data_IF_500187645877
#
_entry.id   IF_500187645877
#
_cell.length_a   1.000
_cell.length_b   1.000
_cell.length_c   1.000
_cell.angle_alpha   90.00
_cell.angle_beta   90.00
_cell.angle_gamma   90.00
#
_symmetry.space_group_name_H-M   'P 1'
#
loop_
_entity.id
_entity.type
_entity.pdbx_description
1 polymer ?
#
# COMPACT_ATOMS: atom_id res chain seq x y z
N UNK A 1 11.96 -25.15 6.34
CA UNK A 1 10.68 -24.12 6.25
C UNK A 1 9.68 -25.81 6.23
N UNK A 2 10.02 -26.27 5.52
CA UNK A 2 9.73 -27.94 5.18
C UNK A 2 9.01 -28.53 6.53
N UNK A 3 9.97 -28.87 7.05
CA UNK A 3 10.82 -29.42 8.13
C UNK A 3 9.49 -28.81 9.43
N UNK A 4 9.92 -27.62 9.41
CA UNK A 4 9.27 -26.57 10.49
C UNK A 4 7.40 -26.74 10.39
N UNK A 5 6.92 -26.71 8.57
CA UNK A 5 5.79 -26.45 8.47
C UNK A 5 4.94 -27.56 8.91
N UNK A 6 5.72 -29.26 8.87
CA UNK A 6 5.40 -30.43 9.21
C UNK A 6 5.36 -30.25 10.95
N UNK A 7 6.19 -30.39 11.60
CA UNK A 7 6.30 -30.47 12.84
C UNK A 7 4.98 -29.35 13.48
N UNK A 8 5.06 -28.07 12.63
CA UNK A 8 3.28 -27.53 13.03
C UNK A 8 2.04 -28.18 12.93
N UNK A 9 2.43 -28.97 12.09
CA UNK A 9 0.86 -29.64 11.45
C UNK A 9 0.91 -31.20 12.24
N UNK A 10 1.54 -31.80 12.46
CA UNK A 10 2.06 -32.60 13.45
C UNK A 10 1.65 -32.87 14.97
N UNK A 11 1.90 -31.38 15.57
CA UNK A 11 1.58 -30.45 16.64
C UNK A 11 0.20 -30.33 17.18
N UNK A 12 -0.93 -29.77 15.47
CA UNK A 12 -1.62 -29.52 15.78
C UNK A 12 -2.88 -30.34 14.88
N UNK A 13 -3.44 -30.95 15.38
CA UNK A 13 -4.39 -32.59 15.80
C UNK A 13 -5.88 -31.68 15.11
N UNK A 14 -6.31 -30.66 16.00
CA UNK A 14 -7.63 -30.22 15.90
C UNK A 14 -7.90 -29.25 15.28
N UNK A 15 -8.48 -28.50 14.57
CA UNK A 15 -9.03 -27.50 14.19
C UNK A 15 -8.65 -27.16 12.51
N UNK A 16 -9.25 -26.16 11.73
CA UNK A 16 -8.80 -25.99 10.63
C UNK A 16 -7.02 -24.82 10.53
N UNK A 17 -6.25 -25.84 9.44
CA UNK A 17 -5.30 -24.67 9.35
C UNK A 17 -4.95 -24.07 8.20
N UNK A 18 -4.64 -22.97 8.15
CA UNK A 18 -4.54 -22.03 6.92
C UNK A 18 -2.80 -21.64 6.93
N UNK A 19 -2.68 -21.74 6.01
CA UNK A 19 -0.74 -21.58 5.35
C UNK A 19 -1.10 -20.53 4.39
N UNK A 20 -0.53 -19.26 4.68
CA UNK A 20 -0.36 -18.13 3.91
C UNK A 20 0.88 -17.80 2.77
N UNK A 21 1.30 -17.95 1.53
CA UNK A 21 2.28 -17.66 0.63
C UNK A 21 2.37 -16.72 -0.35
N UNK A 22 3.15 -16.54 -1.27
CA UNK A 22 2.91 -15.54 -2.31
C UNK A 22 2.36 -17.04 -3.05
N UNK A 23 1.56 -16.57 -4.17
CA UNK A 23 0.97 -17.42 -5.22
C UNK A 23 2.20 -17.92 -5.93
N UNK A 24 3.19 -17.19 -5.95
CA UNK A 24 4.21 -17.57 -7.22
C UNK A 24 5.21 -18.47 -6.52
N UNK A 25 5.35 -18.88 -5.35
CA UNK A 25 6.02 -19.26 -4.65
C UNK A 25 5.91 -20.77 -4.72
N UNK A 26 6.01 -21.48 -6.35
CA UNK A 26 5.15 -22.85 -6.04
C UNK A 26 6.37 -24.26 -5.07
N UNK A 27 7.49 -23.65 -4.98
CA UNK A 27 8.46 -25.12 -4.10
C UNK A 27 7.57 -24.65 -2.89
N UNK A 28 7.23 -23.55 -2.01
CA UNK A 28 6.72 -23.62 -0.52
C UNK A 28 5.35 -24.20 -0.90
N UNK A 29 4.31 -23.97 -1.75
CA UNK A 29 3.26 -24.66 -2.05
C UNK A 29 3.12 -26.05 -1.64
N UNK A 30 4.51 -26.85 -2.63
CA UNK A 30 4.85 -27.73 -2.92
C UNK A 30 5.22 -28.70 -1.28
N UNK A 31 5.83 -27.68 -0.31
CA UNK A 31 6.60 -28.13 1.02
C UNK A 31 5.23 -28.07 1.83
N UNK A 32 3.97 -27.58 1.87
CA UNK A 32 2.91 -27.46 2.27
C UNK A 32 1.89 -28.28 1.65
N UNK A 33 2.11 -29.16 0.72
CA UNK A 33 0.86 -30.18 0.56
C UNK A 33 1.88 -31.33 1.03
N UNK A 34 3.32 -31.54 0.55
CA UNK A 34 4.14 -32.66 1.58
C UNK A 34 3.62 -32.61 2.61
N UNK A 35 3.64 -31.82 3.54
CA UNK A 35 3.40 -31.57 5.22
C UNK A 35 1.91 -32.10 5.32
N UNK A 36 1.21 -31.54 4.37
CA UNK A 36 -0.30 -31.62 4.72
C UNK A 36 -0.68 -33.35 4.59
N UNK A 37 -0.03 -33.76 3.46
CA UNK A 37 -0.12 -34.95 3.01
C UNK A 37 0.29 -36.08 3.68
N UNK A 38 1.11 -35.72 5.01
CA UNK A 38 1.96 -36.24 5.73
C UNK A 38 0.95 -36.72 7.00
N UNK A 39 0.17 -35.61 7.32
CA UNK A 39 -0.68 -35.58 8.34
C UNK A 39 -1.91 -36.02 8.00
N UNK A 40 -2.03 -36.45 6.27
CA UNK A 40 -3.81 -36.65 6.35
C UNK A 40 -4.78 -35.50 6.55
N UNK A 41 -3.94 -34.01 5.84
CA UNK A 41 -5.00 -33.01 5.55
C UNK A 41 -5.61 -32.90 3.99
N UNK A 42 -6.52 -32.67 3.65
CA UNK A 42 -6.72 -32.30 1.98
C UNK A 42 -6.31 -30.75 1.96
N UNK A 43 -5.64 -30.78 0.93
CA UNK A 43 -5.60 -29.28 0.44
C UNK A 43 -7.13 -28.32 -0.36
N UNK A 44 -6.76 -26.71 0.02
CA UNK A 44 -7.59 -25.98 -0.08
C UNK A 44 -7.12 -24.78 -0.55
N UNK A 45 -7.41 -24.80 -2.16
CA UNK A 45 -6.70 -23.11 -2.90
C UNK A 45 -8.01 -22.32 -1.99
N UNK A 46 -7.24 -20.85 -2.07
CA UNK A 46 -7.77 -19.85 -1.69
C UNK A 46 -7.67 -18.52 -2.24
N UNK A 47 -8.15 -17.53 -3.21
CA UNK A 47 -7.89 -16.68 -3.83
C UNK A 47 -7.36 -16.96 -5.40
N UNK A 48 -8.15 -16.04 -6.09
CA UNK A 48 -7.74 -16.19 -7.58
C UNK A 48 -6.69 -16.30 -8.49
N UNK A 49 -5.44 -15.62 -7.79
CA UNK A 49 -3.93 -15.99 -7.73
C UNK A 49 -3.82 -17.06 -7.63
N UNK A 50 -4.05 -17.49 -6.29
CA UNK A 50 -3.55 -18.94 -5.78
C UNK A 50 -3.81 -20.21 -6.71
N UNK A 51 -5.35 -19.89 -7.25
CA UNK A 51 -5.90 -21.38 -7.88
C UNK A 51 -5.37 -21.21 -9.43
N UNK A 52 -4.99 -20.05 -9.71
CA UNK A 52 -4.77 -20.05 -11.21
C UNK A 52 -3.07 -20.42 -11.36
N UNK A 53 -2.32 -19.96 -10.26
CA UNK A 53 -0.81 -20.49 -10.63
C UNK A 53 -0.81 -21.52 -10.19
N UNK A 54 -1.65 -22.50 -9.22
CA UNK A 54 -1.30 -23.80 -8.75
C UNK A 54 -1.91 -24.87 -9.95
N UNK A 55 -2.91 -24.13 -10.57
CA UNK A 55 -3.42 -25.29 -12.11
C UNK A 55 -1.97 -24.99 -13.09
N UNK A 56 -1.34 -23.77 -13.45
CA UNK A 56 -0.15 -23.38 -14.06
C UNK A 56 0.72 -24.23 -14.16
N UNK A 57 1.43 -24.13 -12.44
CA UNK A 57 2.56 -24.86 -11.96
C UNK A 57 2.34 -26.38 -11.81
N UNK A 58 0.82 -27.18 -12.13
CA UNK A 58 0.53 -28.50 -12.04
C UNK A 58 0.55 -29.01 -13.87
N UNK A 59 0.03 -28.09 -14.38
CA UNK A 59 0.28 -28.24 -16.05
C UNK A 59 1.73 -28.43 -16.70
N UNK A 60 2.97 -27.34 -15.79
CA UNK A 60 3.91 -27.15 -15.98
C UNK A 60 4.90 -28.42 -15.82
N UNK A 61 4.14 -29.20 -14.44
CA UNK A 61 4.74 -30.53 -14.17
C UNK A 61 5.86 -30.05 -13.13
N UNK A 62 5.33 -28.19 -12.36
CA UNK A 62 6.32 -27.84 -11.19
C UNK A 62 5.49 -28.20 -10.20
N UNK A 63 4.37 -28.59 -10.35
CA UNK A 63 3.99 -29.06 -8.83
C UNK A 63 3.37 -30.20 -8.64
N UNK A 64 4.00 -31.27 -8.13
CA UNK A 64 3.42 -33.22 -7.62
C UNK A 64 1.97 -32.78 -6.80
N UNK A 65 1.18 -32.58 -7.32
CA UNK A 65 0.04 -32.56 -6.90
C UNK A 65 -1.28 -32.87 -7.75
N UNK A 66 -1.92 -34.01 -7.09
CA UNK A 66 -3.46 -34.44 -7.82
C UNK A 66 -4.60 -33.48 -7.33
N UNK A 67 -5.05 -32.69 -8.58
CA UNK A 67 -5.98 -31.69 -8.42
C UNK A 67 -7.45 -32.30 -7.75
N UNK A 68 -7.25 -33.60 -7.93
CA UNK A 68 -8.54 -34.76 -7.40
C UNK A 68 -8.86 -34.67 -5.83
N UNK A 69 -6.79 -34.67 -5.34
CA UNK A 69 -6.90 -34.42 -3.62
C UNK A 69 -7.50 -33.37 -3.05
N UNK A 70 -7.84 -32.09 -3.40
CA UNK A 70 -8.12 -30.80 -3.59
C UNK A 70 -9.96 -30.52 -3.19
N UNK A 71 -9.95 -29.98 -2.18
CA UNK A 71 -11.28 -29.95 -1.82
C UNK A 71 -11.85 -28.35 -1.98
N UNK A 72 -12.52 -28.47 -2.92
CA UNK A 72 -13.49 -27.21 -3.55
C UNK A 72 -13.58 -26.12 -2.26
N UNK A 73 -13.62 -24.53 -2.58
CA UNK A 73 -13.90 -23.78 -1.39
C UNK A 73 -15.64 -24.27 -1.06
N UNK A 74 -16.44 -24.23 -1.74
CA UNK A 74 -17.93 -24.36 -1.64
C UNK A 74 -17.89 -26.11 -0.95
N UNK A 75 -17.20 -26.83 -0.43
CA UNK A 75 -17.48 -28.06 -0.25
C UNK A 75 -16.53 -28.05 1.16
N UNK A 76 -16.05 -27.22 1.70
CA UNK A 76 -15.42 -26.99 2.47
C UNK A 76 -16.09 -27.45 4.36
N UNK A 77 -17.45 -26.95 4.33
CA UNK A 77 -18.41 -26.67 5.16
C UNK A 77 -18.92 -28.84 5.43
N UNK A 78 -18.78 -29.53 4.12
CA UNK A 78 -19.16 -31.05 4.08
C UNK A 78 -17.88 -31.96 4.71
N UNK A 79 -16.66 -30.73 5.24
CA UNK A 79 -15.41 -31.82 5.76
C UNK A 79 -14.97 -31.40 7.18
N UNK A 80 -14.30 -32.37 7.69
CA UNK A 80 -13.68 -31.81 9.16
C UNK A 80 -12.87 -31.07 9.24
N UNK A 81 -13.13 -29.90 9.81
CA UNK A 81 -12.03 -29.13 9.79
C UNK A 81 -10.37 -29.10 9.80
N UNK A 82 -10.65 -30.47 11.04
CA UNK A 82 -8.85 -31.39 11.48
C UNK A 82 -8.30 -32.08 9.92
N UNK A 83 -9.08 -32.07 8.86
CA UNK A 83 -9.06 -32.54 7.95
C UNK A 83 -8.59 -32.20 6.60
N UNK A 84 -8.31 -30.81 7.18
CA UNK A 84 -8.38 -29.70 5.58
C UNK A 84 -7.61 -28.55 6.06
N UNK A 85 -6.71 -27.95 4.88
CA UNK A 85 -5.46 -27.32 5.04
C UNK A 85 -5.67 -26.61 4.07
N UNK A 86 -6.15 -25.02 4.25
CA UNK A 86 -6.42 -23.91 3.81
C UNK A 86 -4.86 -23.20 3.18
N UNK A 87 -4.79 -22.92 1.78
CA UNK A 87 -3.66 -22.20 1.03
C UNK A 87 -3.92 -20.97 0.43
N UNK A 88 -3.73 -19.99 1.13
CA UNK A 88 -3.95 -19.02 0.58
C UNK A 88 -3.32 -17.45 0.37
N UNK A 89 -3.60 -15.99 -0.27
CA UNK A 89 -2.64 -15.25 -0.01
C UNK A 89 -3.19 -14.25 0.90
N UNK A 90 -2.39 -13.09 0.80
CA UNK A 90 -2.97 -12.28 1.90
C UNK A 90 -1.83 -12.15 3.46
N UNK A 91 -1.07 -12.82 3.22
CA UNK A 91 0.38 -12.47 3.92
C UNK A 91 1.06 -11.35 4.49
N UNK A 92 0.86 -10.22 3.30
CA UNK A 92 1.24 -8.84 3.69
C UNK A 92 -0.01 -7.87 4.09
N UNK A 93 -0.67 -8.32 4.30
CA UNK A 93 -2.03 -7.63 4.87
C UNK A 93 -2.57 -6.91 4.07
N UNK A 94 -2.96 -7.57 2.75
CA UNK A 94 -3.56 -6.79 1.50
C UNK A 94 -4.82 -6.87 1.42
N UNK A 95 -5.41 -5.42 1.64
CA UNK A 95 -6.38 -5.19 1.71
C UNK A 95 -7.64 -6.19 1.07
N UNK A 96 -8.56 -6.89 1.69
CA UNK A 96 -9.47 -7.42 0.79
C UNK A 96 -8.85 -9.52 0.70
N UNK A 97 -8.14 -9.44 1.01
CA UNK A 97 -6.99 -10.36 0.88
C UNK A 97 -8.21 -12.05 1.53
N UNK A 98 -7.75 -12.83 1.26
CA UNK A 98 -8.08 -13.88 2.04
C UNK A 98 -8.10 -14.06 3.47
N UNK A 99 -6.74 -13.59 3.74
CA UNK A 99 -6.61 -13.48 5.53
C UNK A 99 -7.09 -12.24 6.03
N UNK A 100 -6.91 -11.20 5.20
CA UNK A 100 -7.17 -10.24 6.06
C UNK A 100 -8.92 -10.39 6.32
N UNK A 101 -9.84 -10.37 5.52
CA UNK A 101 -10.94 -10.81 5.38
C UNK A 101 -11.50 -11.94 6.59
N UNK A 102 -10.43 -13.18 6.88
CA UNK A 102 -10.81 -13.98 7.94
C UNK A 102 -10.56 -13.06 9.56
N UNK A 103 -9.22 -12.59 9.14
CA UNK A 103 -8.89 -11.89 10.35
C UNK A 103 -9.76 -10.81 11.33
N UNK A 104 -10.83 -10.14 9.75
CA UNK A 104 -11.45 -9.15 10.47
C UNK A 104 -13.53 -9.59 10.68
N UNK A 105 -13.17 -11.16 10.17
CA UNK A 105 -14.68 -12.09 10.12
C UNK A 105 -15.31 -11.65 8.57
N UNK A 106 -15.01 -11.24 8.31
CA UNK A 106 -15.82 -10.97 7.08
C UNK A 106 -15.48 -12.09 5.86
N UNK A 107 -14.64 -13.00 5.70
CA UNK A 107 -14.90 -14.08 4.81
C UNK A 107 -16.05 -14.76 5.02
N UNK A 108 -16.57 -14.70 3.41
CA UNK A 108 -18.35 -15.27 3.20
C UNK A 108 -18.46 -16.66 4.02
N UNK A 109 -17.15 -17.19 3.70
CA UNK A 109 -17.26 -19.22 3.43
C UNK A 109 -16.38 -19.14 4.26
N UNK A 110 -15.38 -18.64 4.76
CA UNK A 110 -14.31 -19.18 5.91
C UNK A 110 -14.61 -18.77 6.83
N UNK A 111 -14.72 -19.15 8.00
CA UNK A 111 -14.51 -18.25 9.56
C UNK A 111 -13.48 -19.38 10.60
N UNK A 112 -12.68 -18.40 10.97
CA UNK A 112 -11.54 -18.93 11.64
C UNK A 112 -11.89 -18.22 13.47
N UNK A 113 -11.30 -19.35 14.13
CA UNK A 113 -11.44 -18.72 15.63
C UNK A 113 -10.50 -20.23 16.54
N UNK A 114 -11.36 -20.27 17.56
CA UNK A 114 -10.36 -21.16 18.84
C UNK A 114 -10.16 -22.69 17.93
N UNK A 115 -9.11 -22.94 18.49
CA UNK A 115 -8.68 -24.05 17.31
C UNK A 115 -8.25 -24.17 16.23
N UNK A 116 -8.20 -22.90 16.08
CA UNK A 116 -7.41 -23.20 14.66
C UNK A 116 -6.05 -22.91 14.52
N UNK A 117 -5.56 -23.01 13.20
CA UNK A 117 -3.70 -22.53 13.21
C UNK A 117 -3.71 -21.73 12.30
N UNK A 118 -2.85 -20.94 12.07
CA UNK A 118 -2.86 -19.83 10.95
C UNK A 118 -0.67 -19.74 10.75
N UNK A 119 -0.48 -20.63 9.84
CA UNK A 119 0.80 -20.06 9.56
C UNK A 119 0.91 -18.97 8.29
N UNK A 120 1.68 -18.36 8.88
CA UNK A 120 2.56 -16.89 7.48
C UNK A 120 3.44 -17.49 7.42
N UNK A 121 3.93 -18.06 6.12
CA UNK A 121 5.06 -18.66 5.40
C UNK A 121 5.81 -17.38 4.37
N UNK A 122 5.73 -16.48 4.57
CA UNK A 122 6.47 -15.55 4.38
C UNK A 122 6.90 -14.33 5.17
N UNK A 123 8.15 -13.76 4.51
CA UNK A 123 8.77 -12.56 5.63
C UNK A 123 7.60 -11.19 5.56
N UNK A 124 7.91 -10.16 6.45
CA UNK A 124 7.37 -8.91 6.70
C UNK A 124 8.87 -8.14 5.58
N UNK A 125 7.09 -7.71 4.72
CA UNK A 125 8.00 -6.54 3.59
C UNK A 125 7.97 -5.06 4.28
N UNK A 126 9.13 -4.68 4.46
CA UNK A 126 9.19 -2.96 4.96
C UNK A 126 8.05 -2.44 4.36
N UNK A 127 7.09 -1.70 5.48
CA UNK A 127 5.98 -0.54 4.98
C UNK A 127 4.83 -1.62 4.94
N UNK A 128 5.22 -2.75 5.58
CA UNK A 128 3.23 -3.42 5.21
C UNK A 128 3.48 -3.96 7.11
N UNK A 129 4.29 -3.53 7.34
CA UNK A 129 3.93 -4.17 9.26
C UNK A 129 2.73 -3.83 9.86
N UNK A 130 2.55 -2.59 9.59
CA UNK A 130 1.17 -2.21 10.26
C UNK A 130 0.12 -3.13 9.81
N UNK A 131 -0.37 -3.18 8.40
CA UNK A 131 -0.94 -4.19 7.81
C UNK A 131 -0.84 -5.42 8.37
N UNK A 132 -0.23 -6.22 8.48
CA UNK A 132 0.24 -7.79 9.07
C UNK A 132 -0.38 -7.80 10.40
N UNK A 133 0.37 -6.85 11.23
CA UNK A 133 0.40 -7.02 12.77
C UNK A 133 -1.72 -6.80 12.96
N UNK A 134 -1.69 -6.19 11.71
CA UNK A 134 -3.58 -5.82 12.17
C UNK A 134 -3.97 -7.15 12.21
N UNK A 135 -3.41 -7.65 10.91
CA UNK A 135 -4.23 -9.22 10.27
C UNK A 135 -3.92 -9.97 11.24
N UNK A 136 -2.34 -10.23 12.43
CA UNK A 136 -2.15 -10.91 13.03
C UNK A 136 -3.05 -10.81 14.00
N UNK A 137 -3.04 -9.94 14.64
CA UNK A 137 -4.04 -9.28 16.37
C UNK A 137 -5.59 -9.49 15.97
N UNK A 138 -5.85 -9.31 14.29
CA UNK A 138 -7.35 -9.71 14.14
C UNK A 138 -7.68 -11.84 14.57
N UNK A 139 -6.87 -12.20 13.57
CA UNK A 139 -6.74 -13.93 14.02
C UNK A 139 -6.84 -13.76 15.79
N UNK A 140 -5.65 -13.83 16.23
CA UNK A 140 -5.29 -13.89 17.82
C UNK A 140 -6.51 -13.67 18.43
N UNK A 141 -7.45 -12.12 18.36
CA UNK A 141 -8.32 -11.93 18.50
C UNK A 141 -9.79 -13.11 18.53
N UNK A 142 -9.55 -13.61 17.29
CA UNK A 142 -10.33 -14.89 17.68
C UNK A 142 -10.35 -15.92 17.87
N UNK A 143 -9.03 -16.31 18.92
CA UNK A 143 -8.67 -17.67 19.25
C UNK A 143 -7.60 -18.57 18.53
N UNK A 144 -7.18 -17.61 17.14
CA UNK A 144 -5.92 -18.79 16.30
C UNK A 144 -4.89 -18.70 17.26
N UNK A 145 -4.32 -19.77 16.90
CA UNK A 145 -2.78 -19.76 17.02
C UNK A 145 -2.10 -19.15 15.80
N UNK A 146 -1.40 -18.17 15.74
CA UNK A 146 -0.34 -17.51 14.85
C UNK A 146 0.70 -17.94 15.09
N UNK A 147 1.66 -18.69 14.18
CA UNK A 147 2.77 -19.05 13.52
C UNK A 147 3.18 -18.49 12.28
N UNK A 148 4.53 -17.47 12.65
CA UNK A 148 5.18 -16.84 11.55
C UNK A 148 6.93 -16.74 11.62
N UNK A 149 7.14 -15.80 10.64
CA UNK A 149 9.16 -15.94 11.11
C UNK A 149 9.56 -15.73 12.03
N UNK A 150 8.55 -15.26 12.93
CA UNK A 150 9.23 -14.06 14.19
C UNK A 150 9.47 -16.15 15.48
N UNK A 151 8.44 -16.59 15.26
CA UNK A 151 8.27 -17.62 16.25
C UNK A 151 8.37 -18.78 15.56
N UNK A 152 8.58 -19.69 14.17
CA UNK A 152 9.09 -20.77 14.16
C UNK A 152 9.68 -20.38 12.78
N UNK A 153 10.67 -21.16 11.89
CA UNK A 153 11.26 -21.50 10.91
C UNK A 153 10.70 -21.75 9.98
N UNK A 154 9.39 -20.97 9.52
CA UNK A 154 8.54 -21.08 8.71
C UNK A 154 8.79 -20.51 7.08
N UNK A 155 9.99 -19.53 7.03
CA UNK A 155 10.01 -18.84 5.94
C UNK A 155 11.78 -18.97 6.11
N UNK A 156 12.03 -18.21 5.09
CA UNK A 156 13.72 -18.13 5.20
C UNK A 156 13.54 -16.71 3.69
N UNK A 157 14.62 -16.04 3.98
CA UNK A 157 15.00 -15.32 3.23
C UNK A 157 15.58 -15.92 1.61
N UNK A 158 15.27 -15.47 0.47
CA UNK A 158 15.72 -15.48 -0.73
C UNK A 158 16.53 -14.33 -1.32
N UNK A 159 17.01 -13.56 -0.48
CA UNK A 159 18.29 -12.51 -0.37
C UNK A 159 19.47 -13.66 -0.34
N UNK A 160 20.34 -13.51 -1.17
CA UNK A 160 21.66 -13.61 -0.71
C UNK A 160 22.35 -12.53 0.79
N UNK A 161 22.95 -13.24 1.59
CA UNK A 161 23.62 -12.56 2.69
C UNK A 161 24.96 -12.14 1.86
N UNK A 162 25.80 -11.12 2.79
CA UNK A 162 27.40 -10.74 2.12
C UNK A 162 28.15 -11.59 2.02
N UNK A 163 28.23 -12.55 2.07
CA UNK A 163 28.96 -13.88 2.24
C UNK A 163 28.62 -14.51 1.22
N UNK A 164 27.47 -15.00 0.43
CA UNK A 164 27.25 -15.28 -0.30
C UNK A 164 26.70 -14.76 -1.60
N UNK A 165 26.93 -13.06 -1.70
CA UNK A 165 27.67 -12.11 -2.54
C UNK A 165 28.81 -11.79 -3.23
N UNK A 166 29.75 -12.40 -2.22
CA UNK A 166 31.39 -11.91 -2.04
C UNK A 166 31.74 -13.26 -2.84
N UNK A 167 31.31 -14.60 -2.43
CA UNK A 167 31.31 -15.94 -3.34
C UNK A 167 31.07 -15.92 -4.68
N UNK A 168 29.99 -15.15 -4.98
CA UNK A 168 29.21 -14.91 -5.95
C UNK A 168 30.19 -14.09 -7.21
N UNK A 169 30.48 -12.90 -6.70
CA UNK A 169 31.33 -12.19 -7.13
C UNK A 169 32.45 -12.96 -7.73
N UNK A 170 33.39 -13.33 -6.95
CA UNK A 170 34.65 -14.16 -7.09
C UNK A 170 34.24 -15.55 -8.00
N UNK A 171 32.66 -15.96 -8.21
CA UNK A 171 32.81 -17.03 -9.12
C UNK A 171 32.95 -16.30 -10.79
N UNK A 172 31.72 -15.00 -10.75
CA UNK A 172 31.55 -14.61 -12.10
C UNK A 172 33.04 -13.98 -12.43
N UNK A 173 33.24 -13.11 -11.54
CA UNK A 173 34.33 -12.11 -12.08
C UNK A 173 34.40 -11.03 -12.99
N UNK A 174 33.21 -10.27 -12.62
CA UNK A 174 32.86 -9.39 -13.57
C UNK A 174 33.37 -8.25 -13.66
N UNK A 175 33.58 -7.91 -15.41
CA UNK A 175 34.32 -6.34 -15.69
C UNK A 175 33.36 -5.42 -14.95
N UNK A 176 31.96 -5.32 -15.18
CA UNK A 176 31.26 -4.67 -14.74
C UNK A 176 30.20 -4.89 -14.09
N UNK A 177 29.38 -3.99 -12.97
CA UNK A 177 28.31 -4.16 -12.06
C UNK A 177 27.81 -3.35 -12.04
N UNK A 178 26.47 -3.74 -12.20
CA UNK A 178 25.29 -2.78 -11.80
C UNK A 178 24.60 -3.43 -10.57
N UNK A 179 24.13 -3.24 -9.55
CA UNK A 179 23.08 -3.70 -8.61
C UNK A 179 22.00 -2.89 -8.99
N UNK A 180 20.62 -3.71 -8.55
CA UNK A 180 19.39 -3.55 -9.01
C UNK A 180 18.44 -4.08 -7.19
N UNK A 181 17.43 -3.50 -7.87
CA UNK A 181 16.79 -4.26 -6.85
C UNK A 181 16.82 -3.70 -5.35
N UNK A 182 16.65 -2.60 -5.18
CA UNK A 182 16.60 -2.05 -3.75
C UNK A 182 16.94 -0.56 -3.65
N UNK A 183 16.82 -0.21 -1.86
CA UNK A 183 17.12 1.30 -1.80
C UNK A 183 18.62 1.66 -2.08
N UNK A 184 19.03 3.00 -2.24
CA UNK A 184 20.06 3.20 -2.51
C UNK A 184 21.21 2.95 -1.70
N UNK A 185 20.58 2.91 -0.09
CA UNK A 185 21.70 2.36 0.65
C UNK A 185 21.95 0.73 0.17
N UNK A 186 21.29 0.30 -0.20
CA UNK A 186 21.30 -1.43 -0.26
C UNK A 186 22.52 -1.46 -1.77
N UNK A 187 22.08 -0.54 -2.54
CA UNK A 187 22.91 -0.42 -3.65
C UNK A 187 24.25 0.14 -3.44
N UNK A 188 24.59 0.82 -2.69
CA UNK A 188 25.78 1.32 -2.11
C UNK A 188 26.37 0.08 -1.38
N UNK A 189 26.03 0.02 -0.57
CA UNK A 189 26.59 -1.87 -0.18
C UNK A 189 26.81 -2.61 -0.88
N UNK A 190 26.29 -3.10 -1.87
CA UNK A 190 26.49 -4.16 -3.01
C UNK A 190 27.78 -3.83 -3.65
N UNK A 191 27.75 -2.09 -3.81
CA UNK A 191 28.76 -2.12 -5.01
C UNK A 191 30.25 -2.05 -3.75
N UNK A 192 30.12 -1.78 -2.84
CA UNK A 192 30.96 -1.49 -2.03
C UNK A 192 31.59 -3.19 -2.04
N UNK A 193 30.75 -4.10 -1.63
CA UNK A 193 30.94 -5.49 -1.97
C UNK A 193 31.89 -5.82 -3.31
N UNK A 194 30.73 -5.28 -4.21
CA UNK A 194 31.89 -5.56 -5.91
C UNK A 194 33.00 -4.97 -5.79
N UNK A 195 33.19 -3.88 -5.46
CA UNK A 195 35.01 -3.27 -5.43
C UNK A 195 35.69 -4.07 -4.14
N UNK A 196 35.17 -4.71 -3.28
CA UNK A 196 35.94 -5.46 -2.33
C UNK A 196 36.20 -7.04 -2.64
N UNK A 197 35.90 -7.03 -3.67
CA UNK A 197 36.03 -8.53 -4.69
C UNK A 197 36.78 -8.22 -5.78
N UNK A 198 37.30 -6.92 -6.18
CA UNK A 198 38.37 -6.64 -7.01
C UNK A 198 37.83 -5.97 -8.31
N UNK A 199 36.67 -5.43 -8.47
CA UNK A 199 35.88 -4.67 -9.79
C UNK A 199 36.63 -3.51 -9.15
N UNK A 200 36.92 -2.57 -10.02
CA UNK A 200 37.33 -1.40 -10.54
C UNK A 200 36.04 -0.11 -10.24
N UNK A 201 36.56 0.75 -9.29
CA UNK A 201 34.94 1.45 -9.01
C UNK A 201 34.18 2.33 -9.95
N UNK A 202 35.18 2.53 -10.92
CA UNK A 202 34.40 3.49 -11.87
C UNK A 202 33.51 2.39 -12.88
N UNK A 203 33.92 1.11 -12.91
CA UNK A 203 33.14 -0.14 -13.55
C UNK A 203 31.93 -0.61 -12.62
N UNK A 204 31.68 -0.12 -11.17
CA UNK A 204 30.37 -0.59 -10.42
C UNK A 204 29.35 0.75 -10.63
N UNK A 205 28.76 1.05 -11.18
CA UNK A 205 27.75 1.92 -11.66
C UNK A 205 26.80 1.58 -10.94
N UNK A 206 26.17 2.56 -9.80
CA UNK A 206 25.06 2.70 -9.30
C UNK A 206 23.97 3.51 -9.76
N UNK A 207 22.67 3.26 -10.18
CA UNK A 207 21.44 4.16 -11.02
C UNK A 207 20.05 3.90 -10.41
N UNK A 208 19.93 5.22 -10.12
CA UNK A 208 18.53 5.49 -10.02
C UNK A 208 17.62 5.27 -10.94
N UNK A 209 16.25 5.13 -10.88
CA UNK A 209 15.41 4.66 -11.73
C UNK A 209 15.38 6.04 -12.87
N UNK A 210 15.25 5.81 -14.36
CA UNK A 210 15.35 6.34 -15.61
C UNK A 210 16.96 6.48 -15.76
N UNK A 211 18.19 6.69 -14.92
CA UNK A 211 19.17 6.40 -15.61
C UNK A 211 19.80 4.94 -16.61
N UNK A 212 20.57 5.14 -17.44
CA UNK A 212 20.53 3.75 -18.30
C UNK A 212 22.11 3.34 -18.26
N UNK A 213 22.26 2.55 -18.55
CA UNK A 213 23.52 2.02 -18.85
C UNK A 213 23.75 1.32 -20.22
N UNK A 214 24.97 1.98 -21.17
CA UNK A 214 24.74 1.14 -22.87
C UNK A 214 25.94 0.57 -21.97
N UNK A 215 25.90 -1.39 -22.97
CA UNK A 215 27.21 -1.75 -22.84
C UNK A 215 27.12 -2.33 -23.78
N UNK A 216 28.16 -1.87 -25.22
CA UNK A 216 28.53 -1.91 -26.44
C UNK A 216 29.86 -2.39 -26.67
N UNK A 217 30.07 -3.09 -27.41
CA UNK A 217 31.56 -3.80 -27.73
C UNK A 217 32.47 -4.05 -26.72
N UNK A 218 31.75 -4.52 -25.97
CA UNK A 218 32.59 -4.96 -24.24
C UNK A 218 32.56 -3.51 -23.52
N UNK A 219 32.31 -2.36 -23.65
CA UNK A 219 32.93 -1.37 -22.94
C UNK A 219 31.17 -1.10 -22.54
N UNK A 220 30.98 -0.23 -20.81
CA UNK A 220 29.97 -0.01 -20.10
C UNK A 220 30.06 1.65 -20.31
N UNK A 221 28.92 1.96 -20.37
CA UNK A 221 29.09 3.60 -20.10
C UNK A 221 27.81 4.23 -20.04
N UNK A 222 27.02 5.35 -18.74
CA UNK A 222 26.23 6.02 -18.87
C UNK A 222 25.48 6.23 -19.82
N UNK A 223 24.53 6.10 -20.28
CA UNK A 223 23.50 6.55 -21.22
C UNK A 223 22.83 7.73 -20.95
N UNK A 224 21.96 7.82 -22.23
CA UNK A 224 20.97 9.21 -21.78
C UNK A 224 20.00 8.31 -21.13
N UNK A 225 19.24 9.54 -20.01
CA UNK A 225 18.23 9.07 -19.08
C UNK A 225 16.69 8.94 -19.49
N UNK A 226 16.52 8.04 -19.62
CA UNK A 226 14.77 7.63 -19.49
C UNK A 226 13.59 8.58 -19.05
N UNK A 227 12.42 9.20 -19.07
CA UNK A 227 11.43 9.28 -18.15
C UNK A 227 10.98 8.16 -17.03
N UNK A 228 11.55 8.33 -15.95
CA UNK A 228 10.59 7.50 -14.86
C UNK A 228 10.41 8.38 -13.62
N UNK A 229 9.63 7.37 -13.32
CA UNK A 229 8.88 8.00 -12.13
C UNK A 229 7.08 7.59 -11.94
N UNK A 230 6.38 7.75 -11.05
CA UNK A 230 5.56 7.51 -10.52
C UNK A 230 4.12 8.23 -11.64
N UNK A 231 3.83 7.24 -12.13
CA UNK A 231 2.15 7.17 -12.94
C UNK A 231 0.80 7.27 -12.03
N UNK A 232 0.21 8.28 -12.01
CA UNK A 232 -0.94 8.10 -11.10
C UNK A 232 -2.12 7.66 -11.89
N UNK A 233 -3.06 6.75 -11.96
CA UNK A 233 -3.97 6.64 -12.52
C UNK A 233 -5.44 6.14 -11.68
N UNK A 234 -6.30 7.24 -12.12
CA UNK A 234 -7.28 7.45 -11.43
C UNK A 234 -8.52 7.31 -12.05
N UNK A 235 -9.11 5.98 -11.91
CA UNK A 235 -10.55 5.19 -13.20
C UNK A 235 -9.54 5.17 -14.24
N UNK A 236 -10.94 5.84 -15.09
CA UNK A 236 -10.47 5.62 -16.94
C UNK A 236 -9.26 7.01 -17.46
N UNK A 237 -8.88 7.42 -16.26
CA UNK A 237 -7.64 8.80 -16.84
C UNK A 237 -6.68 8.84 -16.05
N UNK A 238 -5.43 8.58 -17.22
CA UNK A 238 -4.01 8.08 -16.96
C UNK A 238 -3.39 9.47 -16.12
N UNK A 239 -2.27 9.46 -15.57
CA UNK A 239 -1.34 10.70 -14.94
C UNK A 239 -2.41 11.65 -14.45
N UNK A 240 -2.72 11.26 -12.91
CA UNK A 240 -3.57 12.33 -12.15
C UNK A 240 -2.44 13.25 -11.78
N UNK A 241 -2.19 14.24 -12.06
CA UNK A 241 -1.27 15.54 -12.05
C UNK A 241 -0.88 16.13 -10.75
N UNK A 242 -0.17 16.23 -10.46
CA UNK A 242 0.35 16.61 -8.76
C UNK A 242 -0.19 17.50 -8.36
N UNK A 243 -1.00 18.67 -8.61
CA UNK A 243 -2.09 19.54 -8.02
C UNK A 243 -3.51 18.63 -7.72
N UNK A 244 -4.16 17.98 -9.01
CA UNK A 244 -5.32 17.05 -8.18
C UNK A 244 -5.19 16.08 -6.64
N UNK A 245 -3.20 15.67 -6.36
CA UNK A 245 -3.63 14.91 -5.58
C UNK A 245 -3.14 15.99 -3.98
N UNK A 246 -2.76 16.89 -4.72
CA UNK A 246 -2.61 17.90 -3.59
C UNK A 246 -3.56 18.70 -2.98
N UNK A 247 -4.94 18.81 -3.70
CA UNK A 247 -6.40 19.00 -3.33
C UNK A 247 -7.12 18.26 -2.38
N UNK A 248 -6.83 16.69 -3.52
CA UNK A 248 -7.56 15.84 -2.48
C UNK A 248 -6.88 16.01 -1.43
N UNK A 249 -5.08 15.47 -1.07
CA UNK A 249 -5.38 15.24 0.26
C UNK A 249 -5.51 16.47 1.08
N UNK A 250 -5.35 17.95 0.79
CA UNK A 250 -5.72 19.01 1.46
C UNK A 250 -7.53 18.56 2.37
N UNK A 251 -8.08 18.01 0.87
CA UNK A 251 -9.86 17.65 1.20
C UNK A 251 -9.75 17.20 2.01
N UNK A 252 -9.04 16.03 2.51
CA UNK A 252 -9.08 14.70 3.15
C UNK A 252 -8.73 15.17 4.50
N UNK A 253 -7.54 16.14 4.74
CA UNK A 253 -7.00 16.39 6.04
C UNK A 253 -7.45 17.57 6.29
N UNK A 254 -7.73 18.26 5.64
CA UNK A 254 -8.45 19.92 6.42
C UNK A 254 -9.82 20.42 5.66
N UNK A 255 -10.42 19.47 4.68
CA UNK A 255 -11.95 20.05 4.33
C UNK A 255 -11.87 20.92 3.36
N UNK A 256 -13.16 21.66 2.91
CA UNK A 256 -13.86 22.62 2.51
C UNK A 256 -14.25 23.50 2.76
N UNK A 257 -13.95 24.85 2.32
CA UNK A 257 -14.93 26.28 2.90
C UNK A 257 -15.27 26.69 1.59
N UNK A 258 -16.41 27.21 1.48
CA UNK A 258 -17.07 27.42 0.47
C UNK A 258 -17.67 29.07 1.14
N UNK A 259 -17.08 30.49 0.12
CA UNK A 259 -17.53 31.44 0.58
C UNK A 259 -18.53 32.05 -1.01
N UNK A 260 -19.51 32.57 -0.64
CA UNK A 260 -20.10 33.38 -1.51
C UNK A 260 -20.56 34.86 -0.84
N UNK A 261 -20.55 35.42 -2.19
CA UNK A 261 -19.88 37.17 -1.91
C UNK A 261 -20.75 37.28 -3.29
N UNK A 262 -21.69 38.35 -2.77
CA UNK A 262 -22.31 38.93 -4.18
C UNK A 262 -21.79 40.55 -3.81
N UNK A 263 -21.64 41.24 -5.27
CA UNK A 263 -20.57 42.44 -5.84
C UNK A 263 -21.68 43.14 -6.75
N UNK A 264 -21.59 44.64 -6.40
CA UNK A 264 -22.18 45.14 -7.43
C UNK A 264 -20.81 46.22 -8.45
N UNK A 265 -20.55 45.53 -9.23
CA UNK A 265 -19.47 45.96 -9.95
C UNK A 265 -19.63 47.41 -10.40
N UNK A 266 -20.66 48.08 -9.99
CA UNK A 266 -21.12 49.61 -10.59
C UNK A 266 -20.64 50.73 -9.10
N UNK A 267 -20.93 49.76 -8.55
CA UNK A 267 -21.20 50.58 -7.20
C UNK A 267 -19.81 50.79 -6.28
N UNK A 268 -19.26 49.34 -6.49
CA UNK A 268 -17.67 49.13 -6.17
C UNK A 268 -18.43 48.73 -4.78
N UNK A 269 -18.90 47.76 -4.59
CA UNK A 269 -19.28 47.23 -3.17
C UNK A 269 -19.65 45.83 -3.12
N UNK A 270 -20.19 45.21 -1.63
CA UNK A 270 -20.85 44.10 -1.38
C UNK A 270 -22.16 44.37 -1.37
N UNK A 271 -23.13 43.56 -1.79
CA UNK A 271 -24.20 43.14 -2.13
C UNK A 271 -25.00 42.13 -1.13
N UNK A 272 -25.52 42.47 0.13
CA UNK A 272 -26.07 41.18 1.03
C UNK A 272 -25.05 40.81 2.13
N UNK A 273 -25.07 39.79 2.41
CA UNK A 273 -24.50 38.95 3.40
C UNK A 273 -23.56 37.96 2.80
N UNK A 274 -22.30 37.69 3.50
CA UNK A 274 -21.60 36.99 3.15
C UNK A 274 -21.88 35.77 3.66
N UNK A 275 -22.22 34.63 2.88
CA UNK A 275 -22.38 33.15 3.18
C UNK A 275 -21.29 32.22 3.33
N UNK A 276 -21.46 31.25 4.22
CA UNK A 276 -20.28 30.52 4.28
C UNK A 276 -20.59 29.23 4.66
N UNK A 277 -19.74 28.14 3.79
CA UNK A 277 -20.42 26.73 3.88
C UNK A 277 -19.37 26.20 4.04
N UNK A 278 -19.01 24.81 5.17
CA UNK A 278 -17.95 24.18 5.18
C UNK A 278 -18.20 22.46 5.24
N UNK A 279 -16.67 21.73 5.01
CA UNK A 279 -17.72 20.26 5.25
C UNK A 279 -16.05 19.37 5.46
N UNK A 280 -16.18 19.15 6.77
CA UNK A 280 -14.58 18.52 7.38
C UNK A 280 -13.72 19.94 8.18
N UNK A 281 -13.65 20.69 8.23
CA UNK A 281 -13.19 21.72 8.88
C UNK A 281 -13.72 21.95 10.21
N UNK A 282 -14.61 21.89 10.90
CA UNK A 282 -15.04 21.85 12.20
C UNK A 282 -16.27 21.02 12.16
N UNK A 283 -16.42 20.74 13.44
CA UNK A 283 -17.45 20.27 13.92
C UNK A 283 -19.06 20.56 13.38
N UNK A 284 -20.32 20.22 13.47
CA UNK A 284 -21.32 20.58 13.03
C UNK A 284 -22.02 21.22 14.07
N UNK A 285 -22.38 20.94 15.12
CA UNK A 285 -22.61 22.03 16.38
C UNK A 285 -21.85 23.06 16.72
N UNK A 286 -20.46 23.09 16.16
CA UNK A 286 -19.91 24.08 16.91
C UNK A 286 -19.67 25.08 15.68
N UNK A 287 -19.86 24.99 14.28
CA UNK A 287 -19.88 25.55 13.16
C UNK A 287 -20.30 27.03 12.84
N UNK A 288 -21.95 26.58 13.79
CA UNK A 288 -22.37 28.33 13.32
C UNK A 288 -21.96 29.33 13.76
N UNK A 289 -21.43 29.89 15.15
CA UNK A 289 -21.02 30.82 15.59
C UNK A 289 -19.24 30.83 14.52
N UNK A 290 -18.34 30.14 14.42
CA UNK A 290 -17.22 30.07 14.20
C UNK A 290 -17.31 30.84 12.09
N UNK A 291 -18.19 30.26 11.81
CA UNK A 291 -18.88 30.47 10.33
C UNK A 291 -19.49 32.16 10.15
N UNK A 292 -20.30 32.62 11.56
CA UNK A 292 -20.73 33.86 11.49
C UNK A 292 -19.38 34.92 11.49
N UNK A 293 -18.62 34.60 12.27
CA UNK A 293 -17.01 35.46 12.53
C UNK A 293 -16.22 35.77 11.20
N UNK A 294 -16.28 33.97 10.80
CA UNK A 294 -15.53 34.31 9.53
C UNK A 294 -16.10 35.11 7.81
N UNK A 295 -17.81 35.05 7.88
CA UNK A 295 -18.37 35.92 7.54
C UNK A 295 -18.35 37.36 7.78
N UNK A 296 -18.29 37.86 9.02
CA UNK A 296 -18.08 39.12 9.43
C UNK A 296 -16.65 39.83 9.36
N UNK A 297 -15.54 38.66 9.19
CA UNK A 297 -14.20 39.04 9.03
C UNK A 297 -14.00 39.21 7.66
N UNK A 298 -14.44 38.56 6.73
CA UNK A 298 -14.69 38.44 4.87
C UNK A 298 -15.00 40.37 4.84
N UNK A 299 -16.24 40.45 5.39
CA UNK A 299 -16.93 41.62 4.73
C UNK A 299 -16.08 42.45 5.36
N UNK A 300 -15.77 42.66 6.29
CA UNK A 300 -15.08 43.94 6.95
C UNK A 300 -13.96 44.29 6.47
N UNK A 301 -13.22 43.14 5.83
CA UNK A 301 -12.06 43.32 4.58
C UNK A 301 -12.52 43.68 3.39
N UNK A 302 -13.44 43.45 2.73
CA UNK A 302 -13.98 43.82 1.94
C UNK A 302 -14.55 45.08 1.70
N UNK A 303 -15.66 45.34 2.58
CA UNK A 303 -15.52 47.02 2.96
C UNK A 303 -14.72 47.76 3.04
N UNK A 304 -13.50 47.26 3.13
CA UNK A 304 -11.92 48.24 3.43
C UNK A 304 -11.27 48.25 1.93
N UNK A 305 -11.83 47.81 0.83
CA UNK A 305 -11.63 47.51 -0.39
C UNK A 305 -11.82 49.05 -1.47
N UNK A 306 -10.89 49.32 -2.41
CA UNK A 306 -10.79 50.79 -3.06
C UNK A 306 -12.41 49.95 -3.92
N UNK A 307 -13.36 50.89 -4.55
CA UNK A 307 -14.32 50.40 -5.70
C UNK A 307 -13.29 49.94 -6.84
N UNK A 308 -12.66 50.49 -7.17
CA UNK A 308 -11.49 49.87 -8.24
C UNK A 308 -11.02 48.44 -8.04
N UNK A 309 -11.67 47.95 -7.26
CA UNK A 309 -11.29 46.41 -7.12
C UNK A 309 -12.33 45.54 -7.35
N UNK A 310 -13.47 45.84 -7.22
CA UNK A 310 -14.84 45.14 -6.94
C UNK A 310 -15.20 45.29 -8.87
N UNK A 311 -14.60 45.93 -9.76
CA UNK A 311 -14.68 45.66 -10.95
C UNK A 311 -14.00 43.89 -11.46
N UNK A 312 -13.46 43.37 -10.78
CA UNK A 312 -12.44 42.34 -11.27
C UNK A 312 -12.70 41.37 -10.25
N UNK A 313 -13.78 40.05 -10.72
CA UNK A 313 -14.26 39.36 -9.97
C UNK A 313 -13.11 38.36 -9.30
N UNK A 314 -11.78 38.34 -9.81
CA UNK A 314 -10.68 37.78 -9.51
C UNK A 314 -10.06 38.07 -8.41
N UNK A 315 -9.77 39.62 -8.66
CA UNK A 315 -9.74 40.11 -7.64
C UNK A 315 -9.87 40.14 -5.86
N UNK A 316 -11.80 40.24 -6.26
CA UNK A 316 -12.59 39.84 -4.55
C UNK A 316 -12.00 38.59 -4.66
N UNK A 317 -12.08 37.15 -5.31
CA UNK A 317 -12.07 36.00 -5.17
C UNK A 317 -10.34 35.69 -4.17
N UNK A 318 -9.72 36.23 -4.90
CA UNK A 318 -8.18 36.68 -4.18
C UNK A 318 -7.82 36.75 -3.10
N UNK A 319 -8.83 38.03 -2.34
CA UNK A 319 -9.45 38.60 -1.17
C UNK A 319 -9.89 37.94 -0.48
N UNK A 320 -10.91 37.02 -0.81
CA UNK A 320 -11.51 36.28 -0.26
C UNK A 320 -10.99 34.98 0.48
N UNK A 321 -9.71 34.51 -0.60
CA UNK A 321 -9.06 33.19 -0.14
C UNK A 321 -7.93 33.52 0.74
N UNK A 322 -7.71 34.77 0.65
CA UNK A 322 -6.56 35.19 1.72
C UNK A 322 -7.06 35.85 2.64
N UNK A 323 -8.29 36.19 2.85
CA UNK A 323 -8.98 36.13 4.72
C UNK A 323 -9.04 34.91 5.64
N UNK A 324 -9.93 34.36 4.56
CA UNK A 324 -10.20 33.02 5.23
C UNK A 324 -9.37 32.14 5.33
N UNK A 325 -8.00 32.13 4.60
CA UNK A 325 -6.92 31.57 4.69
C UNK A 325 -6.20 31.63 5.82
N UNK A 326 -6.35 33.11 6.27
CA UNK A 326 -5.50 33.48 7.57
C UNK A 326 -6.92 33.41 8.65
N UNK A 327 -7.97 33.23 8.78
CA UNK A 327 -8.77 33.32 9.69
C UNK A 327 -8.72 32.00 10.03
N UNK A 328 -8.81 30.63 9.26
CA UNK A 328 -9.22 29.28 9.28
C UNK A 328 -7.60 28.72 10.11
N UNK A 329 -7.08 29.36 9.71
CA UNK A 329 -5.26 29.16 10.46
C UNK A 329 -5.36 30.01 11.90
N UNK A 330 -5.72 31.27 11.83
CA UNK A 330 -5.42 31.55 13.09
C UNK A 330 -6.52 31.01 14.32
N UNK A 331 -7.57 30.77 13.97
CA UNK A 331 -9.09 30.68 15.19
C UNK A 331 -9.36 28.60 15.55
N UNK A 332 -9.03 28.17 14.07
CA UNK A 332 -9.14 26.70 13.78
C UNK A 332 -7.78 25.72 13.63
N UNK A 333 -6.40 26.51 13.30
CA UNK A 333 -5.29 25.69 13.34
C UNK A 333 -5.36 24.66 11.96
N UNK A 334 -6.39 25.29 11.09
CA UNK A 334 -6.38 24.45 9.89
C UNK A 334 -6.26 24.96 8.42
N UNK A 335 -6.19 24.41 7.38
CA UNK A 335 -6.35 25.37 5.86
C UNK A 335 -6.79 24.09 4.91
N UNK A 336 -8.06 24.63 5.37
CA UNK A 336 -9.18 24.13 3.98
C UNK A 336 -9.01 24.33 2.89
N UNK A 337 -9.34 23.97 1.60
CA UNK A 337 -9.74 24.20 0.40
C UNK A 337 -10.69 25.51 0.60
N UNK A 338 -9.96 26.07 -0.03
CA UNK A 338 -11.30 27.75 0.07
C UNK A 338 -11.61 27.53 -1.57
N UNK A 339 -12.87 27.50 -1.26
CA UNK A 339 -13.58 27.83 -2.52
C UNK A 339 -14.71 29.53 -2.69
N UNK A 340 -14.19 30.71 -3.19
CA UNK A 340 -14.44 31.94 -3.43
C UNK A 340 -15.91 31.87 -4.67
N UNK A 341 -16.73 32.17 -4.47
CA UNK A 341 -18.25 32.34 -5.59
C UNK A 341 -18.65 33.64 -5.38
N UNK A 342 -18.04 34.46 -6.23
CA UNK A 342 -18.33 35.28 -6.26
C UNK A 342 -19.65 35.78 -7.32
N UNK A 343 -20.32 36.63 -7.06
CA UNK A 343 -21.76 36.81 -7.85
C UNK A 343 -22.20 38.21 -8.24
N UNK A 344 -21.85 38.85 -9.53
CA UNK A 344 -22.22 40.16 -9.98
C UNK A 344 -23.67 40.30 -10.14
N UNK A 345 -24.08 41.36 -9.58
CA UNK A 345 -25.42 41.93 -9.64
C UNK A 345 -25.73 43.31 -9.66
#
# INVERSE_FOLDING_TARGET
VGRAIKDELENHRKGLVIVTSFASHVHRIQQVLDAAKSVGRRPVFLGRSMVKNMAIAGELEYLEFNAKDAVELKDVKNHDPSKLIVICTGSQGEPFSALSLMAAGEHKQLKVGEGDLIIMASSLIPGNEKAIYKSINGLAKRGCRVVHKGTAQVHVSGHANRDDLIMFHNLVEPEYFVPVHGEYRHLLAHRDIAVLTGIVEENAFICEDGETIVLENGVARRGDPIRAGMVFIDGLLPDVGPAVLRDRGRLSEDGISICIVQIDPRKGQVVGDVTLLQRGVVFADDAEPILQDAAKRVTAELEGLKATKFTDSQAVSRHVVQSLGRFWRQEVGRRPVILPVVLEV
#
